data_IF_742348392408
#
_entry.id   IF_742348392408
#
_cell.length_a   1.000
_cell.length_b   1.000
_cell.length_c   1.000
_cell.angle_alpha   90.00
_cell.angle_beta   90.00
_cell.angle_gamma   90.00
#
_symmetry.space_group_name_H-M   'P 1'
#
loop_
_entity.id
_entity.type
_entity.pdbx_description
1 polymer ?
#
# COMPACT_ATOMS: atom_id res chain seq x y z
N UNK A 1 -43.60 -9.51 29.06
CA UNK A 1 -42.91 -10.25 27.98
C UNK A 1 -42.16 -8.88 27.03
N UNK A 2 -41.31 -9.14 27.27
CA UNK A 2 -39.98 -8.23 27.10
C UNK A 2 -39.72 -8.55 25.89
N UNK A 3 -40.02 -7.44 24.58
CA UNK A 3 -39.36 -7.08 23.53
C UNK A 3 -38.22 -6.91 23.16
N UNK A 4 -37.42 -8.01 22.99
CA UNK A 4 -35.73 -7.92 22.38
C UNK A 4 -35.54 -6.93 21.28
N UNK A 5 -35.03 -5.68 20.98
CA UNK A 5 -35.12 -5.16 20.01
C UNK A 5 -34.79 -5.98 18.87
N UNK A 6 -35.52 -6.34 17.73
CA UNK A 6 -34.78 -6.72 16.79
C UNK A 6 -33.95 -5.93 15.73
N UNK A 7 -33.31 -4.73 16.52
CA UNK A 7 -32.20 -3.92 15.78
C UNK A 7 -30.61 -4.75 15.71
N UNK A 8 -30.62 -5.11 17.03
CA UNK A 8 -29.56 -5.72 16.95
C UNK A 8 -29.11 -6.86 16.03
N UNK A 9 -30.02 -7.81 15.46
CA UNK A 9 -29.16 -9.03 15.16
C UNK A 9 -29.19 -8.94 13.47
N UNK A 10 -30.07 -7.47 12.53
CA UNK A 10 -29.84 -6.88 11.52
C UNK A 10 -28.42 -6.06 10.90
N UNK A 11 -27.86 -5.73 12.56
CA UNK A 11 -26.39 -4.42 12.21
C UNK A 11 -25.82 -5.51 11.97
N UNK A 12 -25.71 -6.57 12.22
CA UNK A 12 -24.31 -7.77 12.22
C UNK A 12 -24.17 -8.45 10.88
N UNK A 13 -25.12 -8.31 9.80
CA UNK A 13 -25.37 -8.68 8.62
C UNK A 13 -24.82 -8.16 7.85
N UNK A 14 -24.62 -6.81 7.99
CA UNK A 14 -24.25 -5.84 6.77
C UNK A 14 -23.06 -5.43 6.87
N UNK A 15 -22.68 -6.40 5.56
CA UNK A 15 -21.25 -6.24 5.19
C UNK A 15 -20.85 -4.51 4.63
N UNK A 16 -19.63 -4.56 5.18
CA UNK A 16 -19.47 -2.96 5.28
C UNK A 16 -19.85 -1.77 6.18
N UNK A 17 -20.55 -2.25 7.02
CA UNK A 17 -21.01 -1.75 8.58
C UNK A 17 -20.25 -2.40 9.63
N UNK A 18 -19.49 -3.43 9.44
CA UNK A 18 -18.66 -3.68 10.18
C UNK A 18 -17.35 -3.26 10.10
N UNK A 19 -16.23 -2.42 11.06
CA UNK A 19 -15.75 -1.53 10.98
C UNK A 19 -14.37 -2.30 10.63
N UNK A 20 -14.48 -3.20 10.59
CA UNK A 20 -13.25 -4.19 10.95
C UNK A 20 -13.18 -5.44 9.53
N UNK A 21 -14.57 -5.59 9.19
CA UNK A 21 -14.73 -6.83 8.14
C UNK A 21 -15.00 -8.06 8.95
N UNK A 22 -14.21 -8.97 8.15
CA UNK A 22 -14.42 -10.25 8.71
C UNK A 22 -13.14 -10.67 9.24
N UNK A 23 -12.81 -9.88 9.68
CA UNK A 23 -11.16 -9.80 10.72
C UNK A 23 -11.29 -9.24 12.27
N UNK A 24 -9.98 -9.46 12.97
CA UNK A 24 -10.02 -8.89 13.99
C UNK A 24 -8.78 -8.18 14.52
N UNK A 25 -8.64 -7.20 14.45
CA UNK A 25 -7.69 -6.16 15.18
C UNK A 25 -6.31 -6.89 16.26
N UNK A 26 -5.81 -7.21 15.74
CA UNK A 26 -4.84 -7.38 17.06
C UNK A 26 -4.04 -5.72 17.25
N UNK A 27 -4.84 -5.58 18.19
CA UNK A 27 -4.57 -4.19 19.11
C UNK A 27 -3.05 -3.90 19.46
N UNK A 28 -1.89 -2.39 19.52
CA UNK A 28 -1.05 -2.15 19.63
C UNK A 28 0.06 -3.39 19.02
N UNK A 29 -0.23 -3.88 17.75
CA UNK A 29 0.87 -5.07 17.18
C UNK A 29 2.27 -4.31 16.89
N UNK A 30 2.37 -3.01 16.16
CA UNK A 30 3.32 -2.38 15.72
C UNK A 30 3.79 -1.96 16.91
N UNK A 31 5.39 -2.06 16.90
CA UNK A 31 5.82 -1.57 18.15
C UNK A 31 7.29 -0.91 17.34
N UNK A 32 7.39 0.18 16.94
CA UNK A 32 9.07 0.52 16.11
C UNK A 32 9.39 0.54 17.08
N UNK A 33 9.92 0.87 18.50
CA UNK A 33 10.91 0.57 18.95
C UNK A 33 11.44 1.73 19.41
N UNK A 34 11.04 2.96 19.34
CA UNK A 34 11.80 4.24 19.65
C UNK A 34 10.80 5.13 20.51
N UNK A 35 11.41 6.11 21.36
CA UNK A 35 10.32 6.29 22.07
C UNK A 35 9.52 7.20 21.83
N UNK A 36 9.18 8.04 20.84
CA UNK A 36 8.08 8.56 20.12
C UNK A 36 8.01 8.49 18.64
N UNK A 37 6.94 7.13 17.94
CA UNK A 37 7.30 7.40 16.91
C UNK A 37 6.09 7.93 16.49
N UNK A 38 6.41 9.10 15.60
CA UNK A 38 5.48 9.75 14.11
C UNK A 38 5.66 9.54 12.74
N UNK A 39 6.24 8.99 11.96
CA UNK A 39 6.67 8.40 10.45
C UNK A 39 5.36 8.23 10.13
N UNK A 40 4.66 8.37 8.91
CA UNK A 40 3.97 7.67 8.13
C UNK A 40 4.26 6.66 7.74
N UNK A 41 3.09 5.30 7.66
CA UNK A 41 3.73 4.29 7.09
C UNK A 41 3.18 4.17 5.63
N UNK A 42 3.65 4.26 4.81
CA UNK A 42 3.36 4.56 3.42
C UNK A 42 2.82 2.68 2.78
N UNK A 43 3.85 1.99 3.18
CA UNK A 43 3.80 0.70 2.68
C UNK A 43 4.26 -0.46 3.52
N UNK A 44 3.37 -2.01 2.90
CA UNK A 44 3.84 -2.94 4.06
C UNK A 44 3.66 -4.42 3.29
N UNK A 45 4.67 -5.14 2.91
CA UNK A 45 5.13 -6.52 2.56
C UNK A 45 5.09 -7.75 3.08
N UNK A 46 4.92 -8.55 3.02
CA UNK A 46 5.36 -9.56 3.59
C UNK A 46 6.08 -10.30 2.75
N UNK A 47 7.27 -10.99 3.27
CA UNK A 47 8.11 -11.65 2.99
C UNK A 47 7.82 -13.48 3.88
N UNK A 48 7.82 -13.39 5.10
CA UNK A 48 7.28 -14.37 6.07
C UNK A 48 6.53 -14.29 6.96
N UNK A 49 5.72 -15.04 7.88
CA UNK A 49 4.81 -14.23 8.77
C UNK A 49 5.86 -13.85 10.03
N UNK A 50 7.22 -13.84 10.13
CA UNK A 50 7.62 -13.41 10.68
C UNK A 50 9.54 -12.73 9.82
N UNK A 51 8.75 -11.96 9.07
CA UNK A 51 9.28 -11.23 8.37
C UNK A 51 8.67 -10.00 7.35
N UNK A 52 7.77 -8.99 8.28
CA UNK A 52 7.40 -8.20 7.40
C UNK A 52 8.06 -6.62 7.21
N UNK A 53 8.10 -6.54 6.04
CA UNK A 53 9.19 -4.81 5.25
C UNK A 53 7.80 -3.88 5.42
N UNK A 54 8.68 -2.78 6.46
CA UNK A 54 7.49 -1.67 5.92
C UNK A 54 8.25 -0.39 5.63
N UNK A 55 7.80 0.44 4.83
CA UNK A 55 8.57 1.33 4.67
C UNK A 55 7.40 3.19 5.17
N UNK A 56 8.43 4.15 5.58
CA UNK A 56 8.04 4.55 6.53
C UNK A 56 8.49 6.48 6.06
N UNK A 57 7.27 7.04 5.80
CA UNK A 57 7.66 8.24 5.30
C UNK A 57 8.06 9.73 6.29
N UNK A 58 8.54 10.19 6.10
CA UNK A 58 9.40 11.55 6.65
C UNK A 58 8.08 11.90 7.87
N UNK A 59 8.55 12.51 8.92
CA UNK A 59 7.90 13.47 10.12
C UNK A 59 6.93 13.98 10.11
N UNK A 60 7.43 15.21 9.02
CA UNK A 60 6.97 16.12 8.60
C UNK A 60 5.31 15.98 8.08
N UNK A 61 4.76 14.52 7.76
CA UNK A 61 3.72 13.67 7.14
C UNK A 61 2.71 13.80 8.27
N UNK A 62 3.18 13.91 9.61
CA UNK A 62 2.41 13.91 10.32
C UNK A 62 1.10 15.31 10.59
N UNK A 63 0.05 14.65 10.36
CA UNK A 63 -1.02 15.26 9.86
C UNK A 63 -1.43 16.03 11.24
N UNK A 64 -2.03 17.22 11.44
CA UNK A 64 -2.67 17.59 12.62
C UNK A 64 -4.41 16.02 13.10
N UNK A 65 -3.66 15.12 14.30
CA UNK A 65 -4.56 14.34 14.86
C UNK A 65 -3.65 13.13 14.40
N UNK A 66 -3.34 13.15 13.96
CA UNK A 66 -2.38 11.60 13.72
C UNK A 66 -2.00 10.88 15.13
N UNK A 67 -1.70 9.76 15.18
CA UNK A 67 -1.03 9.19 16.44
C UNK A 67 0.30 9.26 16.60
N UNK A 68 0.71 9.56 17.28
CA UNK A 68 2.03 9.43 18.35
C UNK A 68 1.85 8.27 19.26
N UNK A 69 3.17 7.07 18.72
CA UNK A 69 2.89 5.87 19.60
C UNK A 69 4.53 5.78 20.26
N UNK A 70 4.31 5.54 21.70
CA UNK A 70 5.61 4.66 22.31
C UNK A 70 6.26 3.42 21.74
N UNK A 71 7.37 3.14 22.17
CA UNK A 71 8.05 2.19 21.53
C UNK A 71 7.14 0.86 21.31
N UNK A 72 6.68 0.87 22.58
CA UNK A 72 5.78 -0.51 22.59
C UNK A 72 4.51 -0.36 21.56
N UNK A 73 4.68 1.02 21.04
CA UNK A 73 3.25 0.94 19.88
C UNK A 73 1.82 1.61 20.66
N UNK A 74 1.77 1.94 21.80
CA UNK A 74 0.72 2.48 22.08
C UNK A 74 0.58 3.83 22.25
N UNK A 75 -0.60 4.22 21.67
CA UNK A 75 -0.89 5.83 21.41
C UNK A 75 -0.61 6.56 22.72
N UNK A 76 0.38 7.77 22.41
CA UNK A 76 1.07 8.78 23.66
C UNK A 76 0.01 10.02 23.42
N UNK A 77 -1.03 10.43 22.19
CA UNK A 77 -1.68 10.97 21.79
C UNK A 77 -3.28 10.61 21.15
N UNK A 78 -4.28 10.73 21.59
CA UNK A 78 -5.58 10.38 20.95
C UNK A 78 -5.91 11.79 20.72
N UNK A 79 -5.80 12.96 21.40
CA UNK A 79 -6.63 13.98 21.33
C UNK A 79 -6.31 15.38 19.92
N UNK A 80 -7.44 15.71 19.38
CA UNK A 80 -6.67 16.51 18.49
C UNK A 80 -6.39 17.82 18.40
N UNK A 81 -6.01 18.48 19.66
CA UNK A 81 -5.52 19.63 20.10
C UNK A 81 -4.77 19.74 21.07
N UNK A 82 -3.55 18.75 21.61
CA UNK A 82 -2.34 18.81 21.66
C UNK A 82 -1.49 19.26 20.81
N UNK A 83 -1.18 20.58 21.40
CA UNK A 83 0.04 21.22 20.48
C UNK A 83 1.08 20.75 21.08
N UNK A 84 1.74 19.92 20.17
CA UNK A 84 2.95 19.60 19.97
C UNK A 84 4.14 20.80 20.14
N UNK A 85 4.99 20.83 21.54
CA UNK A 85 6.29 21.48 21.23
C UNK A 85 7.13 20.95 20.28
N UNK A 86 6.91 22.09 19.58
CA UNK A 86 7.59 22.23 18.27
C UNK A 86 9.42 21.20 18.56
N UNK A 87 9.70 20.53 17.89
CA UNK A 87 11.45 20.18 18.51
C UNK A 87 11.50 21.45 17.58
N UNK A 88 13.14 21.59 18.22
CA UNK A 88 13.97 22.65 17.81
C UNK A 88 14.62 22.22 16.87
N UNK A 89 15.49 22.86 15.60
CA UNK A 89 15.73 22.52 14.24
C UNK A 89 17.16 21.41 14.30
N UNK A 90 17.34 21.64 15.45
CA UNK A 90 18.53 20.85 16.03
C UNK A 90 19.06 19.61 15.96
N UNK A 91 17.59 19.34 16.40
CA UNK A 91 17.26 17.37 16.77
C UNK A 91 17.38 16.71 15.13
N UNK A 92 17.81 16.99 14.37
CA UNK A 92 17.55 15.82 12.90
C UNK A 92 17.40 14.33 13.37
N UNK A 93 16.07 14.15 13.61
CA UNK A 93 15.53 12.46 13.79
C UNK A 93 16.12 11.68 13.35
N UNK A 94 16.60 10.55 13.53
CA UNK A 94 16.67 9.84 12.50
C UNK A 94 15.54 8.65 12.06
N UNK A 95 15.36 9.20 10.40
CA UNK A 95 14.46 8.88 10.11
C UNK A 95 14.83 7.39 9.94
N UNK A 96 13.61 6.72 10.15
CA UNK A 96 13.37 5.05 10.01
C UNK A 96 12.84 4.63 8.67
N UNK A 97 13.26 5.01 8.05
CA UNK A 97 13.07 4.54 6.34
C UNK A 97 12.08 3.44 5.57
N UNK A 98 13.03 2.46 6.03
CA UNK A 98 12.78 0.74 5.81
C UNK A 98 12.61 0.07 7.26
N UNK A 99 11.58 -0.57 7.77
CA UNK A 99 11.47 -1.33 9.32
C UNK A 99 11.12 -2.89 8.69
N UNK A 100 12.20 -3.72 9.31
CA UNK A 100 11.58 -5.12 8.89
C UNK A 100 10.85 -5.60 10.46
N UNK A 101 9.54 -6.17 10.65
CA UNK A 101 9.18 -6.46 11.64
C UNK A 101 9.25 -7.90 11.75
N UNK A 102 9.21 -8.86 13.10
CA UNK A 102 8.44 -9.64 12.84
C UNK A 102 7.20 -9.94 13.43
N UNK A 103 6.58 -11.45 13.68
CA UNK A 103 5.33 -11.60 14.09
C UNK A 103 4.45 -10.78 14.86
N UNK A 104 5.43 -10.88 16.13
CA UNK A 104 4.67 -9.71 16.88
C UNK A 104 4.83 -8.56 16.61
N UNK A 105 5.47 -8.17 15.74
CA UNK A 105 5.50 -6.36 15.38
C UNK A 105 6.60 -5.50 15.47
N UNK A 106 7.78 -6.58 16.33
CA UNK A 106 8.88 -5.80 16.77
C UNK A 106 9.94 -5.39 15.76
N UNK A 107 10.29 -4.39 15.55
CA UNK A 107 11.75 -4.34 14.55
C UNK A 107 12.84 -4.83 15.18
N UNK A 108 13.33 -5.70 13.99
CA UNK A 108 14.09 -6.49 14.03
C UNK A 108 15.51 -6.33 12.80
N UNK A 109 14.96 -5.44 11.78
CA UNK A 109 16.29 -4.56 11.21
C UNK A 109 15.60 -3.42 10.86
N UNK A 110 16.60 -2.43 10.87
CA UNK A 110 16.44 -0.97 10.26
C UNK A 110 17.14 -0.88 9.30
N UNK A 111 17.18 -0.24 8.35
CA UNK A 111 18.21 0.12 7.15
C UNK A 111 18.56 1.60 6.80
N UNK A 112 18.73 1.79 7.98
CA UNK A 112 19.39 3.25 8.36
C UNK A 112 20.18 3.35 7.50
N UNK A 113 21.22 2.40 7.16
CA UNK A 113 22.76 2.80 6.09
C UNK A 113 22.42 3.14 4.65
N UNK A 114 20.84 2.90 4.26
CA UNK A 114 20.37 3.82 3.35
C UNK A 114 20.00 5.03 3.08
N UNK A 115 19.91 5.72 3.99
CA UNK A 115 18.96 6.78 4.58
C UNK A 115 19.80 7.90 3.55
N UNK A 116 20.80 7.86 2.96
CA UNK A 116 21.38 8.68 1.85
C UNK A 116 21.63 8.31 0.53
N UNK A 117 20.74 7.39 0.47
CA UNK A 117 20.32 7.38 -0.64
C UNK A 117 18.90 6.84 -0.98
N UNK A 118 17.96 6.34 -0.48
CA UNK A 118 16.62 6.59 -0.37
C UNK A 118 15.91 8.17 0.63
N UNK A 119 14.96 8.75 -0.40
CA UNK A 119 14.12 9.99 0.45
C UNK A 119 13.10 9.90 0.89
N UNK A 120 11.81 9.15 0.09
CA UNK A 120 10.48 9.07 0.93
C UNK A 120 10.12 7.71 0.64
N UNK A 121 10.19 6.28 0.62
CA UNK A 121 9.81 5.17 -0.07
C UNK A 121 7.91 5.19 0.09
N UNK A 122 7.87 5.59 -0.96
CA UNK A 122 5.97 5.37 -1.06
C UNK A 122 5.47 3.72 -1.29
N UNK A 123 6.27 2.88 -2.03
CA UNK A 123 5.70 1.30 -1.91
C UNK A 123 7.63 0.48 -1.73
N UNK A 124 6.73 -0.14 -0.98
CA UNK A 124 7.58 -1.95 -0.69
C UNK A 124 7.22 -3.40 -1.33
N UNK A 125 7.74 -3.64 -2.58
CA UNK A 125 7.02 -5.12 -2.86
C UNK A 125 8.11 -6.23 -3.32
N UNK A 126 7.63 -7.26 -2.99
CA UNK A 126 8.76 -8.37 -3.11
C UNK A 126 8.07 -8.70 -4.68
N UNK A 127 9.14 -9.14 -5.41
CA UNK A 127 8.98 -9.67 -6.81
C UNK A 127 8.45 -10.98 -6.60
N UNK A 128 7.17 -11.77 -6.81
CA UNK A 128 6.58 -13.39 -6.22
C UNK A 128 7.27 -13.78 -7.45
N UNK A 129 7.83 -14.02 -8.48
CA UNK A 129 8.69 -14.56 -9.37
C UNK A 129 10.15 -14.65 -9.35
N UNK A 130 10.63 -13.43 -8.70
CA UNK A 130 11.66 -13.73 -7.98
C UNK A 130 12.36 -14.76 -7.03
N UNK A 131 13.77 -15.69 -6.95
CA UNK A 131 13.36 -16.71 -6.46
C UNK A 131 14.78 -16.13 -5.34
N UNK A 132 15.22 -15.23 -5.47
CA UNK A 132 15.85 -14.56 -4.06
C UNK A 132 15.17 -13.57 -3.88
N UNK A 133 13.99 -13.22 -4.08
CA UNK A 133 12.73 -12.62 -2.63
C UNK A 133 13.73 -11.30 -2.64
N UNK A 134 13.72 -10.83 -3.90
CA UNK A 134 14.57 -8.75 -3.57
C UNK A 134 13.39 -8.28 -3.33
N UNK A 135 13.42 -7.29 -2.56
CA UNK A 135 12.92 -6.11 -2.21
C UNK A 135 13.13 -5.18 -3.22
N UNK A 136 11.74 -4.72 -3.36
CA UNK A 136 11.89 -3.05 -4.50
C UNK A 136 11.13 -2.42 -3.62
N UNK A 137 11.41 -0.89 -3.73
CA UNK A 137 11.66 -0.11 -2.96
C UNK A 137 11.48 1.39 -4.19
N UNK A 138 10.00 1.87 -4.26
CA UNK A 138 9.60 2.94 -4.93
C UNK A 138 9.59 4.22 -4.04
N UNK A 139 11.11 4.48 -4.33
CA UNK A 139 11.33 6.00 -4.05
C UNK A 139 10.57 7.13 -4.45
N UNK A 140 9.82 7.87 -4.13
CA UNK A 140 8.98 8.97 -4.24
C UNK A 140 9.60 10.00 -4.49
N UNK A 141 10.17 10.33 -3.53
CA UNK A 141 10.73 11.87 -3.87
C UNK A 141 11.91 11.46 -4.31
N UNK A 142 12.76 10.83 -3.97
CA UNK A 142 13.65 10.25 -4.82
C UNK A 142 13.95 10.33 -6.18
N UNK A 143 12.75 9.61 -6.71
CA UNK A 143 12.68 10.19 -8.37
C UNK A 143 13.23 8.55 -9.25
N UNK A 144 13.26 7.69 -8.26
CA UNK A 144 13.53 6.10 -8.29
C UNK A 144 13.29 5.13 -7.94
N UNK A 145 13.43 3.93 -8.50
CA UNK A 145 13.41 2.52 -8.05
C UNK A 145 14.48 2.09 -7.78
N UNK A 146 14.38 1.18 -6.70
CA UNK A 146 15.54 1.05 -5.69
C UNK A 146 15.17 -1.07 -5.99
N UNK A 147 15.97 -1.96 -6.46
CA UNK A 147 15.86 -3.31 -5.93
C UNK A 147 17.53 -3.58 -4.84
N UNK A 148 17.03 -4.45 -4.05
CA UNK A 148 17.63 -4.99 -2.84
C UNK A 148 17.63 -6.29 -2.71
N UNK A 149 19.08 -6.83 -2.24
CA UNK A 149 18.85 -8.08 -1.95
C UNK A 149 17.97 -8.68 -0.91
N UNK A 150 16.97 -9.81 -0.40
CA UNK A 150 16.15 -9.55 0.66
C UNK A 150 16.53 -9.56 1.73
N UNK A 151 17.89 -9.25 2.43
CA UNK A 151 18.34 -8.78 3.99
C UNK A 151 19.13 -7.31 3.78
N UNK A 152 18.80 -6.84 2.49
CA UNK A 152 18.81 -5.59 2.91
C UNK A 152 20.39 -4.68 2.26
N UNK A 153 21.04 -5.57 2.56
CA UNK A 153 22.91 -5.39 2.52
C UNK A 153 23.28 -4.83 1.11
N UNK A 154 22.57 -5.47 -0.03
CA UNK A 154 23.06 -4.86 -1.16
C UNK A 154 22.17 -4.34 -1.79
N UNK A 155 22.58 -3.26 -2.83
CA UNK A 155 21.83 -2.85 -3.78
C UNK A 155 21.78 -3.66 -4.76
N UNK A 156 21.30 -3.98 -5.63
CA UNK A 156 21.15 -4.75 -6.87
C UNK A 156 21.03 -4.20 -8.35
N UNK A 157 19.39 -3.30 -8.11
CA UNK A 157 18.95 -2.51 -9.33
C UNK A 157 19.30 -1.00 -9.04
N UNK A 158 19.34 -0.12 -9.95
CA UNK A 158 18.68 1.37 -9.47
C UNK A 158 18.45 1.85 -10.80
N UNK A 159 16.76 2.73 -10.75
CA UNK A 159 16.40 3.06 -12.49
C UNK A 159 16.52 4.58 -11.87
N UNK A 160 16.27 5.76 -12.49
CA UNK A 160 16.33 6.83 -12.16
C UNK A 160 17.73 7.22 -11.02
N UNK A 161 17.29 8.83 -11.47
CA UNK A 161 18.56 9.52 -10.32
C UNK A 161 17.83 10.20 -9.44
N UNK A 162 18.52 10.69 -7.79
CA UNK A 162 18.13 10.42 -6.92
C UNK A 162 17.98 12.22 -6.92
N UNK A 163 16.72 12.60 -6.98
CA UNK A 163 16.36 13.89 -7.50
C UNK A 163 15.87 14.89 -7.86
N UNK A 164 16.66 14.28 -9.50
CA UNK A 164 16.16 14.09 -10.90
C UNK A 164 14.95 13.71 -11.16
N UNK A 165 13.53 14.98 -11.48
CA UNK A 165 12.42 14.54 -11.88
C UNK A 165 13.02 14.49 -13.38
N UNK A 166 11.90 14.08 -14.54
CA UNK A 166 11.95 14.00 -15.42
C UNK A 166 11.16 13.03 -16.17
N UNK A 167 10.69 13.39 -17.70
CA UNK A 167 9.71 12.78 -18.43
C UNK A 167 9.94 11.55 -19.65
N UNK A 168 11.51 11.75 -19.67
CA UNK A 168 12.00 10.52 -20.52
C UNK A 168 12.08 9.19 -20.07
N UNK A 169 13.09 8.21 -20.46
CA UNK A 169 12.42 6.88 -20.36
C UNK A 169 13.77 6.08 -19.10
N UNK A 170 14.43 7.44 -18.81
CA UNK A 170 15.10 7.28 -17.52
C UNK A 170 15.15 7.85 -16.14
N UNK A 171 13.82 8.71 -16.74
CA UNK A 171 13.65 9.21 -15.03
C UNK A 171 11.81 9.28 -14.75
N UNK A 172 12.12 9.72 -13.48
CA UNK A 172 10.48 9.47 -13.35
C UNK A 172 10.21 11.19 -12.76
N UNK A 173 8.63 11.45 -12.49
CA UNK A 173 8.10 12.37 -11.30
C UNK A 173 7.65 11.84 -10.84
N UNK A 174 7.69 11.40 -9.31
CA UNK A 174 6.76 10.70 -8.11
C UNK A 174 6.57 9.53 -8.39
N UNK A 175 7.01 8.76 -8.57
CA UNK A 175 6.44 7.33 -8.86
C UNK A 175 6.24 6.46 -7.67
N UNK A 176 4.70 6.00 -8.14
CA UNK A 176 4.00 5.39 -7.06
C UNK A 176 3.73 3.93 -6.82
N UNK A 177 3.94 2.78 -7.80
CA UNK A 177 3.54 2.07 -7.48
C UNK A 177 4.30 0.98 -8.69
N UNK A 178 4.54 -0.55 -8.40
CA UNK A 178 5.06 -1.37 -9.34
C UNK A 178 4.43 -2.61 -9.46
N UNK A 179 4.23 -3.49 -10.80
CA UNK A 179 3.80 -5.02 -10.54
C UNK A 179 4.48 -5.63 -11.58
N UNK A 180 4.57 -6.92 -11.05
CA UNK A 180 5.62 -8.08 -11.99
C UNK A 180 5.26 -8.67 -13.31
N UNK A 181 6.15 -8.94 -13.67
CA UNK A 181 5.51 -9.89 -14.94
C UNK A 181 6.37 -11.48 -14.47
N UNK A 182 6.21 -12.90 -14.91
CA UNK A 182 7.03 -13.87 -14.79
C UNK A 182 8.47 -13.98 -15.47
N UNK A 183 7.96 -13.10 -16.79
CA UNK A 183 9.74 -12.92 -17.36
C UNK A 183 10.58 -12.25 -16.63
N UNK A 184 10.33 -11.74 -14.93
CA UNK A 184 10.77 -10.63 -15.01
C UNK A 184 10.89 -9.10 -14.73
N UNK A 185 10.46 -8.63 -16.44
CA UNK A 185 9.52 -7.71 -16.45
C UNK A 185 8.47 -6.97 -15.74
N UNK A 186 8.37 -5.72 -15.96
CA UNK A 186 7.58 -4.74 -14.72
C UNK A 186 7.02 -3.59 -15.17
N UNK A 187 5.42 -3.20 -14.44
CA UNK A 187 4.78 -2.11 -15.15
C UNK A 187 4.98 -0.94 -13.72
N UNK A 188 5.57 0.07 -13.67
CA UNK A 188 5.54 1.38 -13.08
C UNK A 188 4.08 2.15 -12.98
N UNK A 189 3.63 2.74 -12.27
CA UNK A 189 3.12 3.85 -12.11
C UNK A 189 3.72 5.10 -11.95
N UNK A 190 4.00 5.42 -12.80
CA UNK A 190 4.84 6.82 -12.70
C UNK A 190 3.46 8.01 -12.71
N UNK A 191 3.31 8.12 -11.67
CA UNK A 191 1.92 9.05 -11.44
C UNK A 191 1.62 10.01 -10.41
N UNK A 192 2.17 10.60 -9.57
CA UNK A 192 1.68 11.84 -9.24
C UNK A 192 1.84 13.04 -10.14
N UNK A 193 3.10 13.01 -10.74
CA UNK A 193 3.64 14.51 -11.41
C UNK A 193 3.19 14.38 -12.91
N UNK A 194 3.96 12.76 -13.53
CA UNK A 194 4.01 12.27 -14.85
C UNK A 194 2.57 11.98 -15.44
N UNK A 195 1.93 10.56 -14.70
CA UNK A 195 0.57 10.25 -14.91
C UNK A 195 0.61 9.08 -16.12
N UNK A 196 1.56 8.56 -16.38
CA UNK A 196 2.28 7.42 -17.42
C UNK A 196 2.14 6.42 -16.45
N UNK A 197 1.82 4.76 -17.36
CA UNK A 197 2.74 3.69 -16.76
C UNK A 197 3.67 3.53 -17.80
N UNK A 198 4.39 3.04 -17.30
CA UNK A 198 6.03 2.46 -17.80
C UNK A 198 6.11 1.09 -17.67
N UNK A 199 6.82 0.08 -19.42
CA UNK A 199 6.94 -1.34 -18.63
C UNK A 199 8.27 -1.16 -18.69
N UNK A 200 9.23 -2.12 -18.17
CA UNK A 200 10.79 -2.13 -18.44
C UNK A 200 10.93 -3.54 -18.33
N UNK A 201 12.14 -4.29 -18.68
CA UNK A 201 12.62 -5.60 -19.24
C UNK A 201 12.82 -5.92 -17.64
N UNK A 202 13.49 -7.27 -17.48
CA UNK A 202 13.54 -7.50 -16.28
C UNK A 202 15.39 -6.96 -15.59
N UNK A 203 15.82 -6.09 -16.80
CA UNK A 203 17.07 -5.85 -16.62
C UNK A 203 16.51 -4.35 -16.53
N UNK A 204 15.33 -3.56 -16.36
CA UNK A 204 15.14 -2.50 -16.10
C UNK A 204 15.42 -1.46 -17.12
N UNK A 205 15.67 -2.07 -18.26
CA UNK A 205 15.92 -0.98 -19.76
C UNK A 205 13.91 -0.74 -19.98
N UNK A 206 13.98 0.46 -20.54
CA UNK A 206 12.70 1.04 -21.08
C UNK A 206 12.10 -0.35 -22.02
N UNK A 207 11.16 -0.46 -22.28
CA UNK A 207 10.09 -1.25 -23.24
C UNK A 207 9.15 -0.07 -23.90
N UNK A 208 8.04 -0.06 -23.40
CA UNK A 208 7.06 1.09 -23.70
C UNK A 208 6.01 2.13 -22.66
N UNK A 209 5.95 2.78 -22.53
CA UNK A 209 4.76 3.82 -21.79
C UNK A 209 3.34 4.08 -22.65
N UNK A 210 2.57 4.84 -21.62
CA UNK A 210 0.99 4.92 -22.28
C UNK A 210 0.57 5.82 -20.85
N UNK A 211 -0.45 7.14 -21.04
CA UNK A 211 -1.11 7.64 -20.40
C UNK A 211 -0.23 9.32 -20.88
N UNK A 212 -1.21 10.26 -20.47
CA UNK A 212 -1.03 11.35 -20.62
C UNK A 212 -2.39 12.22 -19.65
N UNK A 213 -2.10 13.47 -18.86
CA UNK A 213 -3.19 13.70 -18.35
C UNK A 213 -4.49 14.46 -18.54
N UNK A 214 -5.38 13.80 -17.88
CA UNK A 214 -6.58 14.29 -18.56
C UNK A 214 -7.64 13.23 -18.04
N UNK A 215 -8.84 13.38 -18.65
CA UNK A 215 -9.98 12.57 -17.66
C UNK A 215 -10.42 11.51 -18.81
N UNK A 216 -9.98 11.46 -20.13
CA UNK A 216 -10.56 10.93 -21.22
C UNK A 216 -9.91 9.13 -21.10
N UNK A 217 -10.40 8.18 -21.93
CA UNK A 217 -9.98 7.02 -22.17
C UNK A 217 -8.64 7.02 -22.12
N UNK A 218 -7.51 5.97 -21.31
CA UNK A 218 -6.10 6.07 -21.70
C UNK A 218 -5.49 7.85 -21.09
N UNK A 219 -6.16 8.67 -20.08
CA UNK A 219 -5.51 9.84 -20.14
C UNK A 219 -5.65 9.50 -18.05
N UNK A 220 -5.00 9.85 -17.45
CA UNK A 220 -4.72 9.79 -15.98
C UNK A 220 -4.76 10.91 -15.31
N UNK A 221 -5.49 11.46 -14.13
CA UNK A 221 -4.81 12.53 -13.57
C UNK A 221 -3.45 12.07 -12.42
N UNK A 222 -3.89 10.49 -11.42
CA UNK A 222 -2.81 10.50 -10.62
C UNK A 222 -2.95 8.73 -10.79
N UNK A 223 -1.88 8.35 -11.35
CA UNK A 223 -1.81 6.58 -11.38
C UNK A 223 -1.00 6.74 -10.62
N UNK A 224 -1.93 5.55 -9.47
CA UNK A 224 -1.04 5.52 -8.01
C UNK A 224 -0.98 3.93 -7.50
N UNK A 225 -1.24 2.91 -8.42
CA UNK A 225 -0.87 1.61 -8.70
C UNK A 225 -1.50 0.84 -9.71
N UNK A 226 -1.32 -0.28 -9.98
CA UNK A 226 -0.87 -1.14 -11.14
C UNK A 226 -0.83 -2.36 -11.08
N UNK A 227 -1.94 -3.19 -11.33
CA UNK A 227 -2.10 -4.45 -10.86
C UNK A 227 -2.03 -5.58 -12.25
N UNK A 228 -1.72 -7.08 -12.41
CA UNK A 228 -1.88 -7.58 -13.80
C UNK A 228 -2.69 -8.58 -13.42
N UNK A 229 -3.40 -9.28 -14.62
CA UNK A 229 -4.04 -10.21 -14.30
C UNK A 229 -3.84 -11.58 -15.01
N UNK A 230 -4.51 -12.96 -14.49
CA UNK A 230 -4.05 -14.13 -15.69
C UNK A 230 -4.21 -13.84 -17.39
N UNK A 231 -4.98 -12.85 -17.70
CA UNK A 231 -5.45 -12.73 -19.19
C UNK A 231 -4.13 -11.38 -19.58
N UNK A 232 -3.05 -11.12 -19.13
CA UNK A 232 -2.12 -9.93 -19.20
C UNK A 232 -3.22 -8.18 -19.16
N UNK A 233 -3.93 -8.61 -18.02
CA UNK A 233 -4.69 -7.27 -18.63
C UNK A 233 -3.90 -6.59 -17.46
N UNK A 234 -3.59 -5.17 -17.69
CA UNK A 234 -3.02 -4.39 -16.96
C UNK A 234 -4.60 -3.15 -16.36
N UNK A 235 -4.32 -3.52 -14.93
CA UNK A 235 -5.58 -2.77 -14.14
C UNK A 235 -4.69 -1.41 -13.65
N UNK A 236 -5.46 0.03 -13.63
CA UNK A 236 -4.59 0.83 -13.60
C UNK A 236 -5.39 1.95 -12.16
N UNK A 237 -4.71 1.82 -10.80
CA UNK A 237 -5.71 3.06 -9.98
C UNK A 237 -5.25 4.66 -10.85
N UNK A 238 -6.49 5.27 -11.47
CA UNK A 238 -6.54 6.59 -11.82
C UNK A 238 -7.36 7.41 -10.36
N UNK A 239 -6.15 7.52 -9.61
CA UNK A 239 -6.31 7.43 -8.50
C UNK A 239 -7.61 9.22 -8.02
N UNK A 240 -7.11 10.34 -9.00
CA UNK A 240 -8.03 11.15 -8.68
C UNK A 240 -9.06 11.59 -9.63
N UNK A 241 -9.33 10.90 -10.66
CA UNK A 241 -9.98 10.82 -11.31
C UNK A 241 -11.13 9.63 -10.41
N UNK A 242 -11.13 9.28 -9.75
CA UNK A 242 -11.62 8.08 -8.45
C UNK A 242 -12.00 7.29 -9.93
N UNK A 243 -11.16 6.34 -10.33
CA UNK A 243 -11.59 4.98 -11.30
C UNK A 243 -10.68 4.44 -11.33
N UNK A 244 -10.74 3.41 -12.16
CA UNK A 244 -9.18 1.83 -12.40
C UNK A 244 -9.83 2.36 -14.30
N UNK A 245 -8.94 2.32 -14.90
CA UNK A 245 -8.78 1.96 -15.98
C UNK A 245 -8.11 0.45 -16.70
N UNK A 246 -8.07 -0.45 -17.53
CA UNK A 246 -8.01 -1.18 -17.63
C UNK A 246 -7.15 -1.59 -19.55
N UNK A 247 -6.48 -1.50 -19.16
CA UNK A 247 -5.83 -2.09 -20.56
C UNK A 247 -5.10 -3.14 -21.35
N UNK A 248 -4.57 -3.63 -22.39
CA UNK A 248 -4.01 -5.06 -22.90
C UNK A 248 -2.14 -4.49 -22.02
N UNK A 249 -1.75 -5.44 -22.79
CA UNK A 249 -0.11 -5.54 -21.89
C UNK A 249 0.56 -4.55 -22.76
N UNK A 250 0.20 -4.01 -23.91
CA UNK A 250 0.76 -3.09 -24.70
C UNK A 250 0.07 -1.24 -24.69
N UNK A 251 -0.32 -1.33 -23.68
CA UNK A 251 -1.19 -0.03 -22.78
C UNK A 251 -2.50 0.40 -23.79
N UNK A 252 -2.87 -0.45 -24.76
CA UNK A 252 -4.13 0.06 -25.40
C UNK A 252 -5.19 0.01 -24.53
N UNK A 253 -6.06 0.88 -24.09
CA UNK A 253 -7.57 0.97 -23.53
C UNK A 253 -8.21 0.10 -23.82
N UNK A 254 -8.86 -1.00 -22.60
CA UNK A 254 -10.02 -1.72 -22.80
C UNK A 254 -11.19 -1.04 -22.27
N UNK A 255 -10.89 -1.07 -20.88
CA UNK A 255 -12.25 -0.71 -20.23
C UNK A 255 -12.14 0.04 -19.15
N UNK A 256 -13.19 1.13 -18.64
CA UNK A 256 -12.94 1.43 -17.09
C UNK A 256 -14.23 1.29 -16.10
N UNK A 257 -13.60 1.15 -14.98
CA UNK A 257 -14.38 1.53 -13.54
C UNK A 257 -14.56 2.77 -13.14
N UNK A 258 -15.80 3.28 -13.36
CA UNK A 258 -16.19 4.28 -12.62
C UNK A 258 -16.43 4.15 -11.31
N UNK A 259 -16.32 5.98 -10.45
CA UNK A 259 -17.14 5.79 -9.30
C UNK A 259 -16.47 4.80 -7.81
N UNK A 260 -15.09 4.57 -7.84
CA UNK A 260 -14.16 3.76 -7.17
C UNK A 260 -13.21 5.02 -6.44
N UNK A 261 -13.77 5.79 -5.70
CA UNK A 261 -13.55 6.76 -4.53
C UNK A 261 -11.55 6.55 -4.00
N UNK A 262 -10.90 7.68 -5.00
CA UNK A 262 -9.47 7.45 -4.65
C UNK A 262 -8.74 5.96 -4.51
N UNK A 263 -8.83 4.94 -5.67
CA UNK A 263 -8.20 3.40 -5.33
C UNK A 263 -7.19 4.20 -5.37
N UNK A 264 -6.05 3.53 -4.00
CA UNK A 264 -4.80 3.99 -3.99
C UNK A 264 -3.63 2.44 -4.55
N UNK A 265 -4.21 1.26 -4.14
CA UNK A 265 -3.50 0.30 -4.23
C UNK A 265 -4.71 -1.37 -4.55
N UNK A 266 -4.26 -1.66 -5.31
CA UNK A 266 -4.74 -2.76 -6.61
C UNK A 266 -3.87 -4.32 -5.70
N UNK A 267 -5.06 -5.03 -5.71
CA UNK A 267 -4.31 -6.60 -5.69
C UNK A 267 -5.68 -7.48 -6.32
N UNK A 268 -4.93 -7.94 -7.41
CA UNK A 268 -5.63 -9.20 -7.90
C UNK A 268 -5.62 -10.26 -6.84
N UNK A 269 -6.54 -11.12 -6.98
CA UNK A 269 -7.17 -12.44 -6.30
C UNK A 269 -5.92 -13.64 -6.48
N UNK A 270 -6.19 -14.52 -6.12
CA UNK A 270 -4.78 -16.10 -6.34
C UNK A 270 -5.45 -16.53 -7.16
N UNK A 271 -6.90 -16.87 -7.33
CA UNK A 271 -7.75 -17.46 -8.37
C UNK A 271 -8.38 -16.50 -9.63
N UNK A 272 -7.68 -14.70 -9.56
CA UNK A 272 -7.60 -14.53 -10.64
C UNK A 272 -9.13 -13.64 -11.04
N UNK A 273 -10.14 -13.68 -10.19
CA UNK A 273 -11.53 -13.80 -9.89
C UNK A 273 -12.14 -12.38 -9.78
N UNK A 274 -11.43 -11.44 -8.64
CA UNK A 274 -11.67 -10.54 -7.67
C UNK A 274 -10.42 -9.76 -7.59
N UNK A 275 -10.78 -7.89 -7.70
CA UNK A 275 -9.68 -7.59 -7.71
C UNK A 275 -10.01 -6.63 -5.98
N UNK A 276 -9.42 -6.71 -5.20
CA UNK A 276 -8.97 -5.68 -4.07
C UNK A 276 -8.67 -4.58 -3.94
N UNK A 277 -9.48 -3.29 -3.72
CA UNK A 277 -9.19 -2.03 -4.25
C UNK A 277 -8.69 -1.63 -2.21
N UNK A 278 -7.67 -0.85 -1.82
CA UNK A 278 -7.32 -0.14 -0.97
C UNK A 278 -8.30 1.40 -1.54
N UNK A 279 -9.23 1.92 -0.82
CA UNK A 279 -9.88 3.35 -1.01
C UNK A 279 -9.10 4.21 -0.18
N UNK A 280 -8.59 5.53 -0.85
CA UNK A 280 -7.47 5.74 0.39
C UNK A 280 -8.55 7.61 0.86
N UNK A 281 -9.42 7.64 -0.33
CA UNK A 281 -10.55 8.46 0.19
C UNK A 281 -11.70 7.81 0.83
N UNK A 282 -11.80 6.70 0.72
CA UNK A 282 -13.29 6.37 1.70
C UNK A 282 -12.85 5.44 2.62
N UNK A 283 -11.25 5.17 3.16
CA UNK A 283 -10.45 4.36 4.03
C UNK A 283 -11.12 3.02 4.08
N UNK A 284 -11.28 2.47 3.39
CA UNK A 284 -12.13 1.02 2.97
C UNK A 284 -11.25 0.42 2.31
N UNK A 285 -11.62 -1.17 2.41
CA UNK A 285 -11.12 -2.00 1.68
C UNK A 285 -12.36 -2.52 0.75
N UNK A 286 -12.15 -2.76 -0.50
CA UNK A 286 -13.55 -3.41 -1.04
C UNK A 286 -13.05 -4.06 -2.08
N UNK A 287 -13.72 -5.17 -2.56
CA UNK A 287 -13.73 -6.14 -3.46
C UNK A 287 -14.91 -6.03 -4.61
N UNK A 288 -14.07 -6.82 -6.14
CA UNK A 288 -14.98 -6.11 -7.13
C UNK A 288 -14.72 -7.63 -7.66
N UNK A 289 -15.33 -7.92 -9.02
CA UNK A 289 -15.59 -8.86 -9.48
C UNK A 289 -14.56 -8.31 -10.61
N UNK A 290 -14.32 -8.91 -11.75
CA UNK A 290 -13.37 -8.78 -13.25
C UNK A 290 -14.40 -8.24 -13.87
N UNK A 291 -15.57 -7.89 -13.75
CA UNK A 291 -16.72 -6.77 -14.55
C UNK A 291 -16.27 -5.27 -13.57
N UNK A 292 -15.80 -5.57 -12.55
CA UNK A 292 -16.02 -4.10 -11.63
C UNK A 292 -17.21 -3.79 -10.81
N UNK A 293 -18.34 -4.78 -10.86
CA UNK A 293 -19.14 -5.17 -9.83
C UNK A 293 -18.67 -4.96 -8.49
N UNK A 294 -19.14 -4.61 -7.46
CA UNK A 294 -18.48 -4.31 -5.95
C UNK A 294 -19.35 -5.71 -5.45
N UNK A 295 -18.69 -6.45 -4.87
CA UNK A 295 -19.08 -7.64 -3.86
C UNK A 295 -19.57 -7.17 -2.46
N UNK A 296 -18.49 -6.59 -1.57
CA UNK A 296 -17.79 -6.30 -0.51
C UNK A 296 -17.12 -5.15 -0.11
N UNK A 297 -17.38 -4.73 1.27
CA UNK A 297 -16.40 -3.57 1.13
C UNK A 297 -16.28 -3.91 3.00
N UNK A 298 -15.40 -2.95 3.85
CA UNK A 298 -15.30 -3.00 4.72
C UNK A 298 -14.36 -1.87 5.46
N UNK A 299 -14.26 -1.08 6.40
CA UNK A 299 -13.20 0.04 6.84
C UNK A 299 -14.14 0.94 7.83
N UNK A 300 -13.54 1.74 8.48
CA UNK A 300 -14.13 3.11 8.80
C UNK A 300 -12.68 3.99 9.47
N UNK A 301 -13.43 5.05 8.69
CA UNK A 301 -12.08 6.22 9.02
C UNK A 301 -11.92 6.64 10.53
N UNK A 302 -10.77 6.38 11.04
CA UNK A 302 -10.70 7.34 12.30
C UNK A 302 -9.28 6.53 12.85
N UNK A 303 -9.05 6.77 14.14
CA UNK A 303 -7.65 6.69 14.76
C UNK A 303 -8.18 5.29 15.82
N UNK A 304 -9.22 4.63 16.64
CA UNK A 304 -9.33 3.81 17.32
C UNK A 304 -8.67 2.63 16.65
N UNK A 305 -8.04 1.40 17.27
CA UNK A 305 -7.40 0.11 16.94
C UNK A 305 -9.09 -0.25 15.59
N UNK A 306 -8.77 -1.20 14.52
CA UNK A 306 -9.06 -1.18 13.47
C UNK A 306 -9.80 0.13 12.61
N UNK A 307 -9.70 1.33 13.53
CA UNK A 307 -9.88 2.37 12.31
C UNK A 307 -9.03 2.53 10.77
N UNK A 308 -9.07 3.13 10.32
CA UNK A 308 -8.11 3.78 9.03
C UNK A 308 -8.07 4.71 9.52
N UNK A 309 -6.82 5.77 8.55
CA UNK A 309 -6.90 6.98 8.28
C UNK A 309 -5.61 7.55 7.33
N UNK A 310 -6.46 7.12 6.25
CA UNK A 310 -5.38 7.27 4.93
C UNK A 310 -4.73 5.96 4.58
N UNK A 311 -6.37 4.87 3.91
CA UNK A 311 -5.31 3.66 3.44
C UNK A 311 -4.73 3.61 1.93
N UNK A 312 -3.38 2.97 2.69
CA UNK A 312 -2.23 4.04 1.68
C UNK A 312 -2.35 2.65 0.97
N UNK A 313 -1.84 1.27 1.50
CA UNK A 313 -2.03 0.03 1.23
C UNK A 313 -2.00 -1.15 2.08
N UNK A 314 -2.17 -2.59 1.71
CA UNK A 314 -2.19 -3.66 2.65
C UNK A 314 -0.96 -5.15 1.75
N UNK A 315 -1.26 -6.23 2.63
CA UNK A 315 -0.59 -7.29 2.41
C UNK A 315 -1.08 -8.48 3.13
N UNK A 316 -1.35 -9.83 2.59
CA UNK A 316 -1.81 -10.64 3.03
C UNK A 316 -0.58 -11.77 3.05
N UNK A 317 -0.68 -12.53 4.43
CA UNK A 317 0.30 -13.77 4.55
C UNK A 317 -0.59 -15.16 4.05
N UNK A 318 0.46 -16.02 4.26
CA UNK A 318 -0.24 -17.41 3.64
C UNK A 318 -1.12 -17.93 4.81
N UNK A 319 -0.87 -17.41 5.92
CA UNK A 319 -2.47 -17.82 7.14
C UNK A 319 -3.53 -17.09 6.53
N UNK A 320 -3.58 -15.83 6.01
CA UNK A 320 -4.94 -14.95 5.82
C UNK A 320 -4.97 -14.06 6.66
N UNK A 321 -3.88 -13.70 7.61
CA UNK A 321 -3.24 -12.82 8.38
C UNK A 321 -3.37 -11.36 7.36
N UNK A 322 -3.94 -10.20 7.73
CA UNK A 322 -3.97 -8.77 6.81
C UNK A 322 -2.91 -8.02 7.48
N UNK A 323 -2.17 -6.94 6.74
CA UNK A 323 -1.59 -6.04 7.40
C UNK A 323 -1.87 -4.92 6.22
N UNK A 324 -2.05 -3.97 7.08
CA UNK A 324 -2.64 -2.44 6.65
C UNK A 324 -1.49 -1.49 7.07
N UNK A 325 -1.09 -0.57 6.05
CA UNK A 325 -0.31 0.33 5.90
C UNK A 325 -1.32 1.62 6.43
N UNK A 326 -1.49 2.01 7.51
CA UNK A 326 -2.46 3.16 8.18
C UNK A 326 -1.77 4.52 8.13
N UNK A 327 -1.48 5.18 7.14
CA UNK A 327 -0.47 6.25 6.91
C UNK A 327 -0.35 7.10 7.58
N UNK A 328 -1.96 7.71 8.15
CA UNK A 328 -1.80 9.07 9.00
C UNK A 328 -1.97 8.50 10.16
N UNK A 329 -2.15 7.52 10.58
CA UNK A 329 -1.62 7.26 11.95
C UNK A 329 -1.01 6.61 12.21
N UNK A 330 0.31 6.73 11.19
CA UNK A 330 1.71 6.32 12.01
C UNK A 330 1.85 4.80 11.81
N UNK A 331 0.90 3.86 11.63
CA UNK A 331 1.31 2.51 11.92
C UNK A 331 1.34 1.75 11.11
N UNK A 332 1.52 -0.20 11.31
CA UNK A 332 0.88 -0.86 10.00
C UNK A 332 -0.03 -1.58 11.49
N UNK A 333 -1.06 -1.64 11.35
CA UNK A 333 -2.33 -2.44 11.91
C UNK A 333 -2.36 -4.01 10.98
N UNK A 334 -2.20 -4.99 12.22
CA UNK A 334 -2.60 -6.60 11.77
C UNK A 334 -3.58 -6.71 12.41
N UNK A 335 -4.49 -7.62 11.08
CA UNK A 335 -5.84 -7.92 10.83
C UNK A 335 -5.82 -9.46 11.02
N UNK A 336 -6.31 -10.11 11.84
CA UNK A 336 -6.66 -12.16 12.37
C UNK A 336 -7.96 -12.15 11.59
N UNK A 337 -8.21 -13.37 10.94
CA UNK A 337 -9.20 -13.78 10.28
C UNK A 337 -10.15 -14.07 11.72
N UNK A 338 -11.40 -13.57 11.59
CA UNK A 338 -12.47 -13.96 13.32
C UNK A 338 -12.85 -15.34 12.85
N UNK A 339 -12.82 -16.05 13.75
CA UNK A 339 -13.16 -17.68 13.97
C UNK A 339 -15.08 -17.52 13.21
N UNK A 340 -14.83 -18.75 11.79
CA UNK A 340 -15.75 -18.62 11.12
C UNK A 340 -16.21 -17.37 10.35
N UNK A 341 -15.36 -16.45 10.05
CA UNK A 341 -15.08 -15.61 9.16
C UNK A 341 -15.71 -16.44 7.29
N UNK A 342 -17.05 -15.93 6.94
CA UNK A 342 -16.68 -16.06 5.36
C UNK A 342 -15.65 -15.73 4.33
N UNK A 343 -15.14 -17.11 4.51
CA UNK A 343 -13.75 -17.24 3.10
C UNK A 343 -13.66 -15.71 2.20
N UNK A 344 -15.10 -16.14 1.73
CA UNK A 344 -15.39 -15.24 0.50
C UNK A 344 -15.09 -13.64 0.56
N UNK A 345 -15.19 -13.06 2.08
CA UNK A 345 -14.61 -11.77 2.60
C UNK A 345 -13.37 -11.15 2.87
N UNK A 346 -12.69 -12.39 2.90
CA UNK A 346 -11.46 -12.51 3.24
C UNK A 346 -10.32 -11.88 2.23
N UNK A 347 -9.54 -11.35 2.66
CA UNK A 347 -8.67 -10.24 1.37
C UNK A 347 -7.42 -11.76 1.06
N UNK A 348 -7.83 -11.83 -0.52
CA UNK A 348 -6.73 -13.21 -0.75
C UNK A 348 -5.36 -12.64 -1.07
N UNK A 349 -4.46 -13.63 -1.23
CA UNK A 349 -3.03 -13.90 -1.48
C UNK A 349 -3.21 -13.13 -3.24
N UNK A 350 -2.12 -12.69 -3.40
CA UNK A 350 -1.86 -12.20 -4.35
C UNK A 350 -1.91 -13.22 -5.66
N UNK A 351 -2.35 -12.73 -7.11
CA UNK A 351 -2.17 -13.29 -8.08
C UNK A 351 -1.15 -13.80 -8.35
N UNK A 352 -0.48 -14.58 -9.04
CA UNK A 352 1.08 -15.23 -9.45
C UNK A 352 0.63 -16.03 -10.31
N UNK A 353 1.30 -15.74 -11.29
CA UNK A 353 1.48 -16.92 -13.12
C UNK A 353 2.15 -17.62 -12.43
N UNK A 354 2.14 -19.13 -12.69
CA UNK A 354 2.25 -20.57 -12.54
C UNK A 354 2.64 -20.71 -14.12
#
# INVERSE_FOLDING_TARGET
VTIKPAFAQKATQRGGMDETGPYQVVENWFKPGVERWNQAVTSVAVDTPNRIIVACGDEHVARPGSLILNAEGVPLNLRPDSKEPQKPESEKTHLHLILVLNADGKVMEDWSQWNDLITLPHSVVINPYDKERHIWIIDREGQQILKFTNDGRKLVLKIGEKGVAGTDHEHFNLPAGITFLPDGSFYVADGYRNTRVIKFDASGRFQLEWGAKGTEAGQFNLVHSVAVDRMKRVFVADRSNNRIQIFDAQGKFLDQWPNITQPAFLLISADSKSLWVASNGADRIAKYDMNGVLQTYWGTHGQLPGWIYNFHNFAVDPAGILYVADAFNNRVQKFVPRPGADKARLVDQPFVFH
#
